data_IF_126610488932
#
_entry.id   IF_126610488932
#
_cell.length_a   1.000
_cell.length_b   1.000
_cell.length_c   1.000
_cell.angle_alpha   90.00
_cell.angle_beta   90.00
_cell.angle_gamma   90.00
#
_symmetry.space_group_name_H-M   'P 1'
#
loop_
_entity.id
_entity.type
_entity.pdbx_description
1 polymer ?
#
# COMPACT_ATOMS: atom_id res chain seq x y z
N UNK A 1 -24.82 -9.88 -3.18
CA UNK A 1 -24.62 -8.98 -2.34
C UNK A 1 -23.96 -7.81 -3.19
N UNK A 2 -24.60 -6.63 -2.65
CA UNK A 2 -24.49 -5.02 -3.07
C UNK A 2 -23.49 -4.73 -2.74
N UNK A 3 -22.75 -4.57 -1.47
CA UNK A 3 -21.22 -4.25 -1.38
C UNK A 3 -20.12 -5.17 -0.86
N UNK A 4 -19.13 -4.67 -0.66
CA UNK A 4 -18.84 -5.38 -0.12
C UNK A 4 -17.39 -4.52 0.79
N UNK A 5 -16.42 -4.52 1.90
CA UNK A 5 -15.60 -4.11 2.35
C UNK A 5 -14.29 -4.81 1.76
N UNK A 6 -13.27 -3.70 1.42
CA UNK A 6 -11.85 -3.97 0.51
C UNK A 6 -11.21 -2.99 0.99
N UNK A 7 -9.94 -3.20 0.90
CA UNK A 7 -8.55 -2.39 1.05
C UNK A 7 -8.83 -1.58 -0.16
N UNK A 8 -8.37 -0.15 0.19
CA UNK A 8 -8.87 0.79 -0.91
C UNK A 8 -7.81 0.74 -1.92
N UNK A 9 -6.48 0.45 -1.90
CA UNK A 9 -5.65 -0.21 -3.14
C UNK A 9 -6.26 -1.15 -4.28
N UNK A 10 -7.33 -1.65 -3.95
CA UNK A 10 -7.88 -2.65 -4.42
C UNK A 10 -8.92 -2.37 -4.99
N UNK A 11 -9.22 -1.08 -4.43
CA UNK A 11 -10.99 -0.39 -5.20
C UNK A 11 -9.71 0.73 -6.09
N UNK A 12 -8.50 1.04 -5.92
CA UNK A 12 -7.77 2.09 -6.89
C UNK A 12 -7.37 1.50 -7.67
N UNK A 13 -6.90 0.03 -8.04
CA UNK A 13 -5.81 -0.62 -8.66
C UNK A 13 -6.81 -0.50 -10.20
N UNK A 14 -6.43 -0.34 -10.95
CA UNK A 14 -6.70 -0.25 -12.83
C UNK A 14 -7.76 -1.29 -13.17
N UNK A 15 -7.55 -2.75 -12.15
CA UNK A 15 -8.68 -3.63 -12.71
C UNK A 15 -10.49 -3.30 -12.21
N UNK A 16 -9.96 -2.49 -11.01
CA UNK A 16 -10.93 -2.19 -10.15
C UNK A 16 -11.44 -0.79 -10.74
N UNK A 17 -10.91 0.30 -10.45
CA UNK A 17 -11.04 1.82 -10.14
C UNK A 17 -12.35 2.44 -11.43
N UNK A 18 -12.76 1.78 -12.51
CA UNK A 18 -13.60 2.11 -13.50
C UNK A 18 -14.55 1.21 -13.10
N UNK A 19 -15.09 0.25 -12.70
CA UNK A 19 -15.81 -0.73 -12.81
C UNK A 19 -16.83 -0.33 -11.29
N UNK A 20 -16.84 0.74 -10.96
CA UNK A 20 -17.65 0.95 -9.65
C UNK A 20 -17.90 2.07 -8.86
N UNK A 21 -18.27 1.98 -7.82
CA UNK A 21 -18.02 3.36 -6.90
C UNK A 21 -17.22 2.51 -5.72
N UNK A 22 -16.68 3.80 -5.02
CA UNK A 22 -16.10 3.54 -3.44
C UNK A 22 -16.23 4.72 -2.29
N UNK A 23 -16.38 4.36 -1.13
CA UNK A 23 -16.32 5.36 -0.09
C UNK A 23 -15.60 5.04 0.77
N UNK A 24 -14.22 6.13 1.35
CA UNK A 24 -13.63 5.03 2.50
C UNK A 24 -14.32 5.60 3.69
N UNK A 25 -13.87 4.16 4.40
CA UNK A 25 -14.35 4.25 5.43
C UNK A 25 -13.20 5.36 6.77
N UNK A 26 -13.76 5.84 7.63
CA UNK A 26 -13.28 7.23 8.51
C UNK A 26 -12.18 5.94 9.33
N UNK A 27 -10.87 7.19 9.36
CA UNK A 27 -9.77 6.24 10.27
C UNK A 27 -10.21 6.20 11.50
N UNK A 28 -10.84 6.37 12.03
CA UNK A 28 -10.82 6.14 13.38
C UNK A 28 -12.19 5.46 13.89
N UNK A 29 -12.59 4.41 13.00
CA UNK A 29 -13.42 3.48 12.98
C UNK A 29 -13.24 2.15 12.80
N UNK A 30 -11.90 2.00 12.79
CA UNK A 30 -11.42 0.55 12.57
C UNK A 30 -9.74 0.98 12.87
N UNK A 31 -9.35 -0.28 13.54
CA UNK A 31 -7.60 0.14 13.53
C UNK A 31 -6.93 0.10 12.53
N UNK A 32 -5.79 0.71 13.02
CA UNK A 32 -4.84 1.21 11.55
C UNK A 32 -3.94 -0.30 10.81
N UNK A 33 -4.02 0.15 9.90
CA UNK A 33 -3.73 -1.10 9.10
C UNK A 33 -2.32 -0.66 8.57
N UNK A 34 -1.47 -1.42 9.74
CA UNK A 34 -0.30 -0.95 9.54
C UNK A 34 0.48 -1.80 8.73
N UNK A 35 1.63 -1.61 8.08
CA UNK A 35 2.41 -2.67 6.90
C UNK A 35 3.82 -1.75 7.03
N UNK A 36 4.84 -2.83 7.10
CA UNK A 36 5.71 -3.29 7.06
C UNK A 36 6.54 -4.03 6.22
N UNK A 37 7.80 -3.65 6.01
CA UNK A 37 9.06 -4.17 5.16
C UNK A 37 9.85 -5.40 5.81
N UNK A 38 10.46 -6.12 5.69
CA UNK A 38 11.45 -6.84 6.51
C UNK A 38 12.97 -7.24 5.11
N UNK A 39 14.07 -7.37 5.02
CA UNK A 39 14.84 -7.88 4.50
C UNK A 39 15.22 -9.02 5.38
N UNK A 40 15.05 -10.32 4.59
CA UNK A 40 15.22 -11.95 5.02
C UNK A 40 17.13 -11.85 5.12
N UNK A 41 16.98 -12.66 6.42
CA UNK A 41 18.25 -13.29 6.61
C UNK A 41 19.35 -14.03 5.45
N UNK A 42 18.27 -14.30 4.41
CA UNK A 42 18.98 -15.15 3.70
C UNK A 42 18.48 -14.87 2.43
N UNK A 43 18.51 -13.75 2.21
CA UNK A 43 18.13 -13.45 0.95
C UNK A 43 19.40 -13.65 0.15
N UNK A 44 19.19 -14.05 -1.21
CA UNK A 44 19.88 -14.92 -2.24
C UNK A 44 20.77 -13.43 -2.75
N UNK A 45 20.68 -12.54 -2.59
CA UNK A 45 21.68 -11.06 -3.28
C UNK A 45 21.13 -10.04 -2.05
N UNK A 46 21.38 -9.50 -0.44
CA UNK A 46 21.23 -8.49 0.28
C UNK A 46 20.93 -7.06 -0.45
N UNK A 47 22.21 -6.99 -1.27
CA UNK A 47 22.44 -5.68 -1.37
C UNK A 47 21.04 -4.99 -3.02
N UNK A 48 20.91 -5.92 -3.27
CA UNK A 48 19.62 -6.06 -4.29
C UNK A 48 18.56 -5.49 -3.25
N UNK A 49 18.59 -6.46 -2.27
CA UNK A 49 16.96 -6.80 -1.56
C UNK A 49 17.33 -4.86 -0.60
N UNK A 50 18.57 -4.68 -0.48
CA UNK A 50 18.71 -3.07 0.48
C UNK A 50 18.42 -2.02 -0.67
N UNK A 51 18.86 -2.25 -1.90
CA UNK A 51 18.56 -1.52 -2.75
C UNK A 51 16.73 -1.24 -3.27
N UNK A 52 16.36 -2.52 -3.28
CA UNK A 52 15.02 -2.63 -3.23
C UNK A 52 14.30 -1.92 -2.17
N UNK A 53 14.74 -1.84 -0.66
CA UNK A 53 14.03 -1.19 0.47
C UNK A 53 14.18 0.40 0.00
N UNK A 54 15.55 0.72 -0.50
CA UNK A 54 15.73 2.35 -0.61
C UNK A 54 14.72 3.14 -1.86
N UNK A 55 14.65 2.33 -2.50
CA UNK A 55 13.60 2.83 -3.42
C UNK A 55 12.59 2.70 -3.20
N UNK A 56 11.67 2.04 -2.52
CA UNK A 56 10.45 1.65 -2.12
C UNK A 56 10.38 3.11 -0.99
N UNK A 57 11.11 3.47 -0.56
CA UNK A 57 11.22 4.04 0.80
C UNK A 57 11.80 5.97 0.10
N UNK A 58 11.78 5.90 -1.12
CA UNK A 58 12.29 7.19 -2.06
C UNK A 58 10.90 7.89 -2.20
N UNK A 59 11.28 9.46 -2.71
CA UNK A 59 10.24 9.91 -2.98
C UNK A 59 9.18 9.21 -4.12
N UNK A 60 9.99 8.72 -5.10
CA UNK A 60 9.41 8.03 -6.11
C UNK A 60 8.74 6.75 -5.89
N UNK A 61 8.86 5.64 -5.25
CA UNK A 61 8.85 4.90 -4.48
C UNK A 61 7.30 5.27 -3.65
N UNK A 62 7.61 6.15 -2.75
CA UNK A 62 6.08 6.69 -1.83
C UNK A 62 5.50 7.67 -2.78
N UNK A 63 5.56 7.94 -4.17
CA UNK A 63 4.81 8.48 -5.05
C UNK A 63 3.69 7.44 -5.31
N UNK A 64 4.45 6.33 -5.64
CA UNK A 64 3.52 5.21 -6.37
C UNK A 64 2.51 4.40 -5.04
N UNK A 65 3.25 4.20 -3.99
CA UNK A 65 2.35 3.82 -2.29
C UNK A 65 0.92 4.86 -2.92
N UNK A 66 1.37 6.15 -2.39
CA UNK A 66 0.19 6.97 -2.23
C UNK A 66 -0.99 7.18 -3.75
N UNK A 67 -0.75 6.70 -4.99
CA UNK A 67 -1.32 6.38 -5.67
C UNK A 67 -1.96 5.47 -5.68
N UNK A 68 -1.78 4.40 -5.23
CA UNK A 68 -3.17 3.21 -4.53
C UNK A 68 -3.51 3.55 -3.43
N UNK A 69 -3.39 4.54 -2.40
CA UNK A 69 -4.21 5.06 -1.68
C UNK A 69 -3.56 4.45 -0.17
N UNK A 70 -2.08 4.24 -0.30
CA UNK A 70 -1.53 3.91 1.11
C UNK A 70 -1.02 5.83 1.53
N UNK A 71 -1.02 5.43 3.22
CA UNK A 71 -0.53 6.40 3.65
C UNK A 71 1.22 5.96 4.55
N UNK A 72 1.54 7.15 4.75
CA UNK A 72 2.45 6.70 5.37
C UNK A 72 2.70 6.99 6.36
N UNK A 73 3.59 6.37 8.08
CA UNK A 73 3.04 6.25 9.22
C UNK A 73 3.43 7.71 9.56
N UNK A 74 2.55 8.48 10.21
CA UNK A 74 2.51 9.73 10.85
C UNK A 74 2.07 10.88 9.68
N UNK A 75 1.38 10.42 8.68
CA UNK A 75 0.48 11.65 7.63
C UNK A 75 -0.71 10.83 7.87
#
# INVERSE_FOLDING_TARGET
ADAAVVALSLALAPAARDRGRYAEIPLDQYPRIDQAGTILKWAADVEAARALRAYVLSADGRAVLRQYGFFLPNE
#
